data_IF_379363761015
#
_entry.id   IF_379363761015
#
_cell.length_a   1.000
_cell.length_b   1.000
_cell.length_c   1.000
_cell.angle_alpha   90.00
_cell.angle_beta   90.00
_cell.angle_gamma   90.00
#
_symmetry.space_group_name_H-M   'P 1'
#
loop_
_entity.id
_entity.type
_entity.pdbx_description
1 polymer ?
#
# COMPACT_ATOMS: atom_id res chain seq x y z
N UNK A 1 -12.71 25.32 14.06
CA UNK A 1 -12.76 23.72 14.31
C UNK A 1 -12.64 23.27 12.57
N UNK A 2 -11.74 22.28 13.23
CA UNK A 2 -11.32 21.22 12.00
C UNK A 2 -12.58 20.32 11.23
N UNK A 3 -12.54 20.46 10.31
CA UNK A 3 -13.74 20.03 9.02
C UNK A 3 -12.91 18.56 8.85
N UNK A 4 -13.75 17.35 8.86
CA UNK A 4 -12.91 16.00 8.29
C UNK A 4 -13.51 16.27 7.05
N UNK A 5 -12.14 15.52 6.16
CA UNK A 5 -12.59 16.09 4.86
C UNK A 5 -13.20 14.35 4.47
N UNK A 6 -13.78 14.88 2.88
CA UNK A 6 -14.35 13.09 2.78
C UNK A 6 -13.50 12.97 1.64
N UNK A 7 -13.64 11.71 1.57
CA UNK A 7 -12.69 10.83 0.59
C UNK A 7 -13.48 11.10 -1.01
N UNK A 8 -12.78 11.12 -2.01
CA UNK A 8 -12.75 11.48 -3.64
C UNK A 8 -12.89 10.34 -4.42
N UNK A 9 -12.26 9.16 -3.63
CA UNK A 9 -12.51 7.70 -3.94
C UNK A 9 -13.10 6.76 -3.11
N UNK A 10 -13.05 5.38 -3.59
CA UNK A 10 -13.56 4.14 -3.21
C UNK A 10 -12.23 3.83 -2.43
N UNK A 11 -12.49 2.98 -1.62
CA UNK A 11 -11.04 2.08 -1.33
C UNK A 11 -10.55 0.91 -2.14
N UNK A 12 -11.86 0.45 -2.81
CA UNK A 12 -11.45 -0.17 -4.10
C UNK A 12 -10.71 0.55 -5.34
N UNK A 13 -10.85 1.65 -5.55
CA UNK A 13 -10.41 2.62 -6.33
C UNK A 13 -9.00 2.99 -5.95
N UNK A 14 -9.15 3.28 -4.24
CA UNK A 14 -7.59 3.34 -3.97
C UNK A 14 -6.45 2.71 -3.83
N UNK A 15 -6.64 1.58 -3.91
CA UNK A 15 -6.44 0.16 -4.02
C UNK A 15 -5.88 -0.32 -5.43
N UNK A 16 -6.50 -0.19 -6.32
CA UNK A 16 -6.25 -0.13 -7.49
C UNK A 16 -5.21 1.02 -8.07
N UNK A 17 -5.36 1.80 -7.64
CA UNK A 17 -4.47 2.93 -8.20
C UNK A 17 -3.20 2.68 -7.74
N UNK A 18 -2.86 2.10 -6.29
CA UNK A 18 -2.06 2.06 -5.10
C UNK A 18 -1.19 0.88 -6.28
N UNK A 19 -1.77 -0.32 -6.21
CA UNK A 19 -0.92 -1.89 -7.34
C UNK A 19 -0.80 -1.47 -8.49
N UNK A 20 -1.55 -0.21 -8.74
CA UNK A 20 -1.41 -0.05 -10.17
C UNK A 20 0.52 0.73 -10.45
N UNK A 21 0.54 1.50 -9.48
CA UNK A 21 2.02 2.10 -8.94
C UNK A 21 3.07 1.46 -9.01
N UNK A 22 2.36 -0.14 -8.05
CA UNK A 22 3.91 -1.11 -7.89
C UNK A 22 4.03 -2.00 -8.74
N UNK A 23 3.16 -2.27 -10.08
CA UNK A 23 3.05 -2.93 -11.30
C UNK A 23 3.79 -1.96 -12.18
N UNK A 24 3.38 -0.60 -12.64
CA UNK A 24 4.03 0.09 -13.62
C UNK A 24 5.66 0.92 -12.65
N UNK A 25 6.04 0.63 -11.43
CA UNK A 25 7.26 1.29 -10.71
C UNK A 25 6.92 2.75 -10.90
N UNK A 26 6.07 3.09 -11.04
CA UNK A 26 5.66 4.77 -10.73
C UNK A 26 6.12 4.85 -9.01
N UNK A 27 7.64 5.51 -8.95
CA UNK A 27 7.52 5.65 -7.47
C UNK A 27 7.54 7.00 -6.68
N UNK A 28 6.83 7.94 -7.59
CA UNK A 28 6.37 9.30 -7.42
C UNK A 28 5.08 8.89 -6.60
N UNK A 29 4.10 8.16 -7.89
CA UNK A 29 2.92 7.71 -7.54
C UNK A 29 2.74 7.18 -5.93
N UNK A 30 3.68 5.87 -5.54
CA UNK A 30 3.61 5.20 -4.47
C UNK A 30 3.77 6.41 -2.72
N UNK A 31 5.18 7.23 -3.53
CA UNK A 31 5.66 8.15 -2.67
C UNK A 31 4.24 9.03 -1.84
N UNK A 32 3.11 9.39 -3.21
CA UNK A 32 1.99 10.28 -2.57
C UNK A 32 0.48 9.30 -2.27
N UNK A 33 0.96 8.07 -2.54
CA UNK A 33 0.04 7.37 -1.45
C UNK A 33 -0.14 7.06 -0.11
N UNK A 34 1.20 7.36 0.33
CA UNK A 34 1.39 7.68 1.62
C UNK A 34 0.90 9.06 2.42
N UNK A 35 0.91 8.91 3.88
CA UNK A 35 0.88 9.89 4.88
C UNK A 35 2.31 10.09 5.49
N UNK A 36 2.20 11.60 6.02
CA UNK A 36 3.91 11.19 6.32
C UNK A 36 3.27 12.29 7.89
N UNK A 37 4.27 11.99 8.98
CA UNK A 37 4.71 10.66 9.10
C UNK A 37 3.39 8.70 8.92
N UNK A 38 4.01 8.03 8.38
CA UNK A 38 3.37 6.77 8.52
C UNK A 38 4.45 5.63 9.41
N UNK A 39 3.83 4.62 9.49
CA UNK A 39 4.12 3.10 10.58
C UNK A 39 4.09 2.12 9.28
N UNK A 40 5.39 1.41 9.03
CA UNK A 40 5.06 -0.23 8.44
C UNK A 40 5.89 -0.82 10.38
N UNK A 41 4.30 -1.69 10.46
CA UNK A 41 4.44 -2.35 11.63
C UNK A 41 4.56 -3.80 11.27
N UNK A 42 5.93 -4.40 11.48
CA UNK A 42 5.74 -5.77 11.21
C UNK A 42 6.66 -6.68 12.15
N UNK A 43 6.72 -7.89 12.17
CA UNK A 43 6.92 -9.02 13.72
C UNK A 43 8.14 -8.24 13.99
N UNK A 44 9.13 -7.79 13.33
CA UNK A 44 10.21 -7.54 13.76
C UNK A 44 10.79 -6.06 14.33
N UNK A 45 9.62 -5.24 14.34
CA UNK A 45 9.35 -3.95 14.85
C UNK A 45 8.98 -3.04 13.75
N UNK A 46 8.48 -1.91 14.25
CA UNK A 46 8.16 -0.59 13.70
C UNK A 46 8.69 0.53 13.35
N UNK A 47 8.62 0.89 11.78
CA UNK A 47 9.51 1.99 11.36
C UNK A 47 8.52 2.79 10.65
N UNK A 48 9.23 4.52 10.90
CA UNK A 48 8.36 5.58 10.65
C UNK A 48 8.96 6.35 9.96
N UNK A 49 7.95 6.67 8.67
CA UNK A 49 8.20 7.02 7.40
C UNK A 49 7.87 8.26 6.89
N UNK A 50 8.97 9.22 7.82
CA UNK A 50 8.93 10.30 8.29
C UNK A 50 8.55 11.45 6.79
N UNK A 51 9.05 11.21 5.88
CA UNK A 51 9.07 12.02 4.53
C UNK A 51 9.00 11.22 3.04
N UNK A 52 8.91 12.05 2.11
CA UNK A 52 8.68 11.14 0.82
C UNK A 52 10.16 10.51 0.01
N UNK A 53 10.82 11.41 0.85
CA UNK A 53 12.26 10.75 0.36
C UNK A 53 12.30 8.92 0.48
N UNK A 54 12.13 8.96 1.83
CA UNK A 54 12.12 7.56 2.46
C UNK A 54 11.53 6.79 1.92
N UNK A 55 9.92 6.74 1.76
CA UNK A 55 9.28 6.17 0.84
C UNK A 55 9.87 5.71 -0.76
N UNK A 56 10.81 6.82 -1.45
CA UNK A 56 11.09 6.65 -2.74
C UNK A 56 11.86 5.78 -2.85
N UNK A 57 12.70 5.45 -1.59
CA UNK A 57 13.94 4.94 -1.17
C UNK A 57 13.73 3.11 -0.80
N UNK A 58 12.74 3.55 -0.33
CA UNK A 58 12.07 2.29 0.41
C UNK A 58 11.28 1.25 -0.92
N UNK A 59 10.57 2.37 -1.94
CA UNK A 59 9.80 1.37 -2.99
C UNK A 59 10.68 1.44 -4.02
N UNK A 60 11.93 1.93 -4.55
CA UNK A 60 12.77 1.74 -4.87
C UNK A 60 13.90 0.43 -4.63
N UNK A 61 13.99 -0.13 -3.70
CA UNK A 61 14.58 -1.28 -3.04
C UNK A 61 13.43 -2.55 -3.15
N UNK A 62 12.55 -2.04 -2.86
CA UNK A 62 11.49 -3.16 -2.96
C UNK A 62 11.25 -3.71 -4.26
N UNK A 63 10.81 -3.04 -5.04
CA UNK A 63 10.80 -3.32 -6.56
C UNK A 63 12.18 -4.29 -7.30
N UNK A 64 13.14 -3.65 -6.64
CA UNK A 64 14.13 -4.51 -7.31
C UNK A 64 14.26 -6.08 -6.64
N UNK A 65 13.89 -6.22 -5.34
CA UNK A 65 13.67 -7.09 -4.64
C UNK A 65 12.71 -8.01 -5.27
N UNK A 66 11.25 -7.71 -5.28
CA UNK A 66 10.60 -8.12 -6.41
C UNK A 66 10.55 -8.87 -7.66
N UNK A 67 11.39 -8.05 -8.38
CA UNK A 67 11.62 -8.08 -9.39
C UNK A 67 12.83 -9.43 -9.17
N UNK A 68 13.56 -9.73 -8.39
CA UNK A 68 14.60 -10.69 -8.12
C UNK A 68 14.09 -11.92 -7.75
N UNK A 69 12.22 -12.08 -7.23
CA UNK A 69 11.92 -12.70 -7.05
C UNK A 69 11.15 -13.12 -8.67
N UNK A 70 10.95 -12.95 -9.33
CA UNK A 70 10.16 -13.36 -10.79
C UNK A 70 8.83 -12.35 -10.73
N UNK A 71 8.51 -11.26 -9.56
CA UNK A 71 6.95 -10.75 -9.65
C UNK A 71 7.47 -9.22 -10.57
N UNK A 72 6.31 -9.14 -11.32
CA UNK A 72 6.55 -8.22 -12.42
C UNK A 72 5.42 -7.32 -12.11
N UNK A 73 4.39 -7.76 -11.62
CA UNK A 73 3.16 -6.71 -11.15
C UNK A 73 2.44 -7.54 -9.99
N UNK A 74 1.15 -6.45 -9.38
CA UNK A 74 0.53 -6.80 -8.18
C UNK A 74 -0.68 -6.53 -8.57
N UNK A 75 -1.66 -6.94 -8.31
CA UNK A 75 -3.38 -6.35 -8.11
C UNK A 75 -3.95 -6.99 -6.38
N UNK A 76 -4.74 -5.71 -5.80
CA UNK A 76 -5.63 -6.38 -4.74
C UNK A 76 -6.66 -6.60 -5.00
N UNK A 77 -6.99 -8.07 -4.16
CA UNK A 77 -8.53 -8.74 -4.29
C UNK A 77 -8.71 -8.67 -2.70
N UNK A 78 -9.53 -9.18 -2.52
CA UNK A 78 -10.81 -9.52 -1.12
C UNK A 78 -10.35 -8.85 -0.39
N UNK A 79 -10.72 -7.22 -0.66
CA UNK A 79 -10.44 -6.38 0.29
C UNK A 79 -11.85 -6.00 1.21
N UNK A 80 -11.90 -6.02 2.60
CA UNK A 80 -12.17 -5.62 3.81
C UNK A 80 -12.12 -5.21 4.47
N UNK A 81 -13.03 -4.33 4.56
CA UNK A 81 -13.16 -3.57 5.57
C UNK A 81 -13.73 -3.55 7.38
N UNK A 82 -12.68 -3.58 7.91
CA UNK A 82 -13.06 -3.63 9.50
C UNK A 82 -13.70 -2.96 10.21
N UNK A 83 -13.39 -1.40 10.03
CA UNK A 83 -13.61 -0.52 10.87
C UNK A 83 -13.76 0.89 9.46
N UNK A 84 -14.71 1.53 9.56
CA UNK A 84 -14.71 2.95 8.47
C UNK A 84 -15.67 3.67 9.03
N UNK A 85 -15.05 4.66 9.39
CA UNK A 85 -15.15 5.69 10.29
C UNK A 85 -15.23 7.05 8.79
N UNK A 86 -15.80 8.39 9.46
CA UNK A 86 -15.21 9.76 8.31
C UNK A 86 -13.86 9.85 8.48
N UNK A 87 -13.28 10.13 7.35
CA UNK A 87 -11.55 10.16 7.65
C UNK A 87 -11.24 8.93 7.96
N UNK A 88 -11.34 8.08 8.40
CA UNK A 88 -10.39 6.92 8.30
C UNK A 88 -11.02 5.76 7.88
N UNK A 89 -10.13 4.93 7.22
CA UNK A 89 -10.89 3.42 7.23
C UNK A 89 -9.52 2.18 7.73
N UNK A 90 -9.98 1.22 8.10
CA UNK A 90 -9.12 -0.15 8.70
C UNK A 90 -9.37 -1.09 7.82
N UNK A 91 -8.41 -1.72 6.94
CA UNK A 91 -9.18 -2.88 6.87
C UNK A 91 -8.18 -4.04 6.06
N UNK A 92 -8.46 -5.23 5.43
CA UNK A 92 -7.34 -5.99 5.04
C UNK A 92 -7.59 -6.63 3.75
N UNK A 93 -6.61 -6.77 2.81
CA UNK A 93 -6.67 -7.02 1.93
C UNK A 93 -5.85 -8.24 1.27
N UNK A 94 -5.65 -9.19 -0.05
CA UNK A 94 -4.54 -9.47 -0.55
C UNK A 94 -3.74 -9.10 -1.40
N UNK A 95 -2.51 -9.15 -1.45
CA UNK A 95 -1.65 -8.41 -2.73
C UNK A 95 -1.25 -10.13 -3.29
N UNK A 96 -1.85 -9.87 -5.04
CA UNK A 96 -1.81 -11.37 -5.58
C UNK A 96 -0.53 -10.55 -6.27
N UNK A 97 0.66 -11.46 -6.26
CA UNK A 97 1.55 -11.48 -7.44
C UNK A 97 1.69 -11.50 -8.40
N UNK A 98 2.23 -11.30 -9.06
CA UNK A 98 1.67 -11.62 -10.68
C UNK A 98 3.59 -11.79 -11.15
N UNK A 99 3.80 -12.86 -12.53
CA UNK A 99 4.77 -12.88 -12.96
C UNK A 99 4.57 -12.23 -14.20
N UNK A 100 5.55 -12.32 -15.19
CA UNK A 100 5.59 -11.16 -16.16
C UNK A 100 4.73 -11.79 -17.53
N UNK A 101 3.59 -13.15 -17.25
CA UNK A 101 2.91 -13.49 -18.15
C UNK A 101 1.71 -12.85 -17.49
N UNK A 102 1.66 -12.16 -16.48
CA UNK A 102 0.35 -12.08 -15.69
C UNK A 102 0.18 -13.02 -14.40
N UNK A 103 0.00 -14.06 -14.85
CA UNK A 103 0.27 -15.21 -14.05
C UNK A 103 0.64 -15.33 -12.24
N UNK A 104 -0.55 -15.87 -11.70
CA UNK A 104 -0.51 -15.14 -10.29
C UNK A 104 0.86 -16.29 -10.04
N UNK A 105 1.20 -15.64 -8.81
CA UNK A 105 2.72 -15.91 -8.67
C UNK A 105 3.59 -15.71 -7.28
N UNK A 106 2.22 -15.53 -6.10
CA UNK A 106 2.00 -15.31 -5.15
C UNK A 106 1.25 -14.81 -4.32
N UNK A 107 0.82 -14.84 -2.88
CA UNK A 107 -0.39 -14.00 -2.21
C UNK A 107 0.41 -13.60 -1.16
N UNK A 108 0.06 -11.99 -1.10
CA UNK A 108 0.53 -11.21 0.42
C UNK A 108 -0.25 -10.76 1.07
N UNK A 109 -0.73 -10.87 2.35
CA UNK A 109 -1.95 -10.31 3.07
C UNK A 109 -1.37 -9.58 3.89
N UNK A 110 -2.16 -7.96 3.82
CA UNK A 110 -1.59 -7.05 4.32
C UNK A 110 -2.59 -6.10 4.75
N UNK A 111 -2.79 -5.59 6.14
CA UNK A 111 -3.77 -5.21 7.24
C UNK A 111 -3.16 -3.50 6.45
N UNK A 112 -4.55 -2.40 6.37
CA UNK A 112 -4.12 -1.09 6.43
C UNK A 112 -4.75 -0.31 7.19
N UNK A 113 -4.50 0.79 7.21
CA UNK A 113 -5.13 2.23 7.81
C UNK A 113 -4.81 3.37 6.69
N UNK A 114 -5.93 3.95 6.78
CA UNK A 114 -6.20 4.78 5.38
C UNK A 114 -6.58 5.82 5.87
N UNK A 115 -6.37 7.12 5.55
CA UNK A 115 -6.81 8.34 5.87
C UNK A 115 -7.13 9.13 4.76
N UNK A 116 -7.80 10.30 4.95
CA UNK A 116 -8.17 11.19 4.01
C UNK A 116 -7.48 12.50 4.29
N UNK A 117 -6.65 12.64 3.34
CA UNK A 117 -6.25 14.08 3.32
C UNK A 117 -6.57 14.83 2.99
N UNK A 118 -6.81 16.67 3.72
CA UNK A 118 -7.12 17.41 3.05
C UNK A 118 -7.89 17.68 1.87
N UNK A 119 -7.19 17.02 0.82
CA UNK A 119 -7.77 17.46 -0.85
C UNK A 119 -8.66 15.96 -0.99
N UNK A 120 -9.29 15.39 -0.08
CA UNK A 120 -9.91 14.28 -0.43
C UNK A 120 -9.32 12.70 -1.05
N UNK A 121 -7.94 12.64 -1.08
CA UNK A 121 -7.01 11.49 -1.43
C UNK A 121 -7.08 11.02 -0.34
N UNK A 122 -6.84 9.27 -0.41
CA UNK A 122 -6.62 8.83 0.43
C UNK A 122 -5.59 7.99 0.53
N UNK A 123 -4.81 7.99 2.08
CA UNK A 123 -3.27 7.78 2.18
C UNK A 123 -3.17 6.81 2.94
N UNK A 124 -1.87 5.88 2.78
CA UNK A 124 -1.70 4.94 3.83
C UNK A 124 -0.99 5.79 5.04
N UNK A 125 -1.57 5.29 6.42
CA UNK A 125 -0.87 5.83 7.68
C UNK A 125 -0.44 4.41 8.68
N UNK A 126 -0.30 3.52 8.26
CA UNK A 126 -0.24 1.99 8.97
C UNK A 126 -0.18 0.90 7.79
N UNK A 127 0.74 0.46 7.34
CA UNK A 127 0.80 -1.02 6.95
C UNK A 127 1.39 -1.79 7.65
N UNK A 128 0.73 -3.16 7.82
CA UNK A 128 0.75 -4.30 8.60
C UNK A 128 0.90 -5.47 7.67
N UNK A 129 2.48 -5.93 7.10
CA UNK A 129 2.36 -7.52 6.31
C UNK A 129 1.52 -8.40 7.08
N UNK A 130 0.87 -9.40 6.70
CA UNK A 130 0.71 -10.49 7.38
C UNK A 130 0.96 -11.62 7.08
N UNK A 131 1.67 -11.91 5.87
CA UNK A 131 2.65 -13.24 5.79
C UNK A 131 4.25 -12.85 5.41
N UNK A 132 5.03 -13.85 5.62
CA UNK A 132 6.72 -13.41 5.27
C UNK A 132 6.27 -13.20 3.20
N UNK A 133 7.70 -12.03 3.20
CA UNK A 133 7.92 -11.89 2.25
C UNK A 133 8.01 -12.96 1.02
N UNK A 134 8.03 -12.73 -0.11
CA UNK A 134 8.25 -13.69 -1.23
C UNK A 134 9.73 -13.98 -1.31
N UNK A 135 10.53 -15.58 -1.42
CA UNK A 135 11.75 -15.24 -1.51
C UNK A 135 12.61 -15.56 -2.75
N UNK A 136 13.96 -15.21 -3.16
CA UNK A 136 14.58 -15.45 -4.22
C UNK A 136 14.37 -16.34 -5.17
#
# INVERSE_FOLDING_TARGET
>A
MKTIPTATESIAEFFSRYTGYLTTGDIEGLASAYNYPSLAVTALGCLAITDPQQSRDFFTQGQDFYRSCGIQGVRARDITTDIEVPGIWLGRLVLENLDDNGAPAGLERNAYQVVTAEDGTRRIAVSTPLDAYPQP
#
